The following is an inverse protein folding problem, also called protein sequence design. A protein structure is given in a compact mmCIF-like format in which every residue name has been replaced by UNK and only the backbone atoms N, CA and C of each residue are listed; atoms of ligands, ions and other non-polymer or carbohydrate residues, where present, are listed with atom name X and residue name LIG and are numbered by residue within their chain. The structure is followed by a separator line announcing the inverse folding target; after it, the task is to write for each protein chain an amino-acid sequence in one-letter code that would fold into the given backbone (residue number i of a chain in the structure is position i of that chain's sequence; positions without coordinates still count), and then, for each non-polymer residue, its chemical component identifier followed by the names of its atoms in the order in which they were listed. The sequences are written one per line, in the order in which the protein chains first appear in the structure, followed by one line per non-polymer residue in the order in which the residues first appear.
data_IF_478990466989
#
_entry.id   IF_478990466989
#
_cell.length_a   1.000
_cell.length_b   1.000
_cell.length_c   1.000
_cell.angle_alpha   90.00
_cell.angle_beta   90.00
_cell.angle_gamma   90.00
#
_symmetry.space_group_name_H-M   'P 1'
#
loop_
_entity.id
_entity.type
_entity.pdbx_description
1 polymer ?
#
# COMPACT_ATOMS: atom_id res chain seq x y z
N UNK A 1 14.75 -7.94 -11.38
CA UNK A 1 15.02 -6.78 -11.50
C UNK A 1 14.98 -6.77 -9.72
N UNK A 2 16.28 -5.77 -9.35
CA UNK A 2 16.17 -5.54 -8.04
C UNK A 2 16.07 -4.24 -7.54
N UNK A 3 16.28 -3.71 -6.46
CA UNK A 3 15.64 -2.27 -5.39
C UNK A 3 16.24 -2.65 -4.34
N UNK A 4 17.47 -1.28 -4.16
CA UNK A 4 17.60 -1.19 -2.77
C UNK A 4 17.22 0.66 -2.52
N UNK A 5 16.56 0.87 -1.72
CA UNK A 5 16.25 2.22 -0.77
C UNK A 5 17.18 3.01 -0.13
N UNK A 6 17.67 4.08 -0.31
CA UNK A 6 18.48 5.21 0.83
C UNK A 6 17.80 4.91 2.07
N UNK A 7 18.36 4.30 3.03
CA UNK A 7 17.66 4.72 4.73
C UNK A 7 18.32 5.50 5.30
N UNK A 8 18.79 6.58 4.85
CA UNK A 8 19.59 7.94 5.75
C UNK A 8 18.24 8.61 6.39
N UNK A 9 16.91 8.76 5.61
CA UNK A 9 15.95 9.63 6.69
C UNK A 9 16.06 8.96 7.94
N UNK A 10 15.96 7.06 7.83
CA UNK A 10 15.17 6.05 8.88
C UNK A 10 16.70 6.78 10.17
N UNK A 11 17.87 6.78 9.57
CA UNK A 11 18.81 6.52 10.65
C UNK A 11 18.77 7.80 11.65
N UNK A 12 18.25 9.01 11.12
CA UNK A 12 17.72 9.63 11.98
C UNK A 12 16.50 10.15 12.79
N UNK A 13 15.74 9.53 12.39
CA UNK A 13 14.47 9.14 13.91
C UNK A 13 13.62 7.84 12.74
N UNK A 14 14.72 7.45 13.78
CA UNK A 14 14.08 5.41 13.65
C UNK A 14 12.83 5.41 14.71
N UNK A 15 12.62 5.93 15.89
CA UNK A 15 11.38 5.54 16.59
C UNK A 15 10.08 6.56 16.26
N UNK A 16 10.39 7.57 15.31
CA UNK A 16 8.95 8.12 15.09
C UNK A 16 8.10 7.72 13.94
N UNK A 17 8.49 6.89 13.12
CA UNK A 17 7.66 6.46 11.95
C UNK A 17 7.52 5.12 12.65
N UNK A 18 6.30 4.45 12.01
CA UNK A 18 6.33 2.97 12.10
C UNK A 18 6.86 2.18 10.39
N UNK A 19 6.45 3.07 9.77
CA UNK A 19 7.19 2.30 8.09
C UNK A 19 8.46 2.23 8.24
N UNK A 20 9.04 0.87 7.82
CA UNK A 20 10.53 0.80 7.96
C UNK A 20 10.73 0.21 6.85
N UNK A 21 11.80 0.65 5.76
CA UNK A 21 12.05 0.70 4.43
C UNK A 21 13.01 -0.85 4.76
N UNK A 22 12.85 -1.83 3.70
CA UNK A 22 13.65 -2.84 3.62
C UNK A 22 14.94 -2.96 3.85
N UNK A 23 15.98 -3.55 4.51
CA UNK A 23 17.24 -3.37 4.30
C UNK A 23 18.39 -3.86 3.26
N UNK A 24 19.04 -3.67 2.61
CA UNK A 24 19.82 -4.06 1.63
C UNK A 24 19.39 -4.35 0.39
N UNK A 25 19.35 -4.94 -0.55
CA UNK A 25 19.17 -5.36 -2.33
C UNK A 25 17.74 -6.30 -2.17
N UNK A 26 16.90 -5.80 -2.81
CA UNK A 26 15.65 -6.38 -2.81
C UNK A 26 15.17 -7.06 -4.15
N UNK A 27 14.91 -8.46 -4.23
CA UNK A 27 13.87 -8.74 -5.29
C UNK A 27 12.72 -8.59 -5.40
N UNK A 28 12.47 -8.28 -6.74
CA UNK A 28 11.27 -8.08 -7.06
C UNK A 28 10.31 -9.63 -7.18
N UNK A 29 9.37 -10.00 -6.73
CA UNK A 29 8.78 -11.28 -6.57
C UNK A 29 7.76 -11.26 -7.61
N UNK A 30 7.11 -10.61 -6.98
CA UNK A 30 6.06 -9.84 -8.33
C UNK A 30 5.55 -8.34 -8.89
N UNK A 31 4.85 -8.40 -9.65
CA UNK A 31 4.63 -6.96 -10.26
C UNK A 31 3.10 -7.19 -10.43
N UNK A 32 2.03 -6.09 -9.78
CA UNK A 32 1.21 -5.38 -9.54
C UNK A 32 0.70 -4.44 -10.64
N UNK A 33 -0.17 -4.30 -11.62
CA UNK A 33 -0.87 -3.38 -12.86
C UNK A 33 -2.33 -3.31 -12.11
N UNK A 34 -2.10 -2.24 -11.70
CA UNK A 34 -3.63 -1.40 -11.34
C UNK A 34 -4.09 -0.62 -12.60
N UNK A 35 -5.02 -0.47 -14.01
CA UNK A 35 -5.78 0.83 -14.50
C UNK A 35 -6.24 1.28 -13.60
N UNK A 36 -6.35 2.96 -13.69
CA UNK A 36 -7.45 3.61 -12.59
C UNK A 36 -8.19 4.71 -13.56
N UNK A 37 -8.28 3.97 -15.32
CA UNK A 37 -8.53 5.06 -15.81
C UNK A 37 -7.96 6.37 -16.10
N UNK A 38 -8.52 6.90 -17.34
CA UNK A 38 -8.11 8.29 -17.84
C UNK A 38 -6.60 8.50 -18.08
N UNK A 39 -5.84 7.20 -18.25
CA UNK A 39 -4.57 7.66 -18.53
C UNK A 39 -3.34 7.17 -17.10
N UNK A 40 -3.99 6.72 -15.59
CA UNK A 40 -3.92 6.28 -14.37
C UNK A 40 -3.59 5.17 -14.56
N UNK A 41 -2.28 4.51 -13.96
CA UNK A 41 -1.99 3.15 -13.59
C UNK A 41 -0.87 3.68 -12.50
N UNK A 42 -1.12 2.71 -11.46
CA UNK A 42 -0.23 2.49 -10.75
C UNK A 42 0.20 0.96 -10.66
N UNK A 43 1.27 0.79 -10.45
CA UNK A 43 2.57 -0.10 -10.31
C UNK A 43 2.80 -1.18 -9.25
N UNK A 44 2.69 -1.66 -8.31
CA UNK A 44 3.17 -2.34 -7.23
C UNK A 44 4.25 -3.34 -8.12
N UNK A 45 5.54 -3.12 -7.40
CA UNK A 45 6.81 -4.11 -7.53
C UNK A 45 6.70 -4.65 -5.97
N UNK A 46 6.13 -5.80 -5.50
CA UNK A 46 6.12 -6.65 -4.50
C UNK A 46 8.01 -6.71 -4.13
N UNK A 47 7.98 -7.28 -3.03
CA UNK A 47 9.31 -7.41 -2.69
C UNK A 47 9.79 -8.60 -1.68
N UNK A 48 10.85 -9.00 -1.70
CA UNK A 48 11.22 -10.11 -1.11
C UNK A 48 11.02 -9.89 0.70
N UNK A 49 10.94 -8.88 1.33
CA UNK A 49 11.31 -8.52 2.48
C UNK A 49 9.73 -7.70 2.96
N UNK A 50 8.44 -8.65 2.77
CA UNK A 50 7.29 -8.07 3.07
C UNK A 50 6.83 -6.20 2.72
N UNK A 51 7.09 -5.84 1.73
CA UNK A 51 7.04 -4.64 1.25
C UNK A 51 6.68 -4.73 -0.32
N UNK A 52 6.30 -3.14 -0.47
CA UNK A 52 5.82 -2.62 -1.90
C UNK A 52 6.92 -1.40 -2.47
N UNK A 53 7.19 -1.45 -3.45
CA UNK A 53 6.92 0.02 -3.94
C UNK A 53 6.14 0.40 -4.69
N UNK A 54 5.69 1.51 -4.81
CA UNK A 54 4.58 1.89 -5.51
C UNK A 54 4.20 2.77 -6.06
N UNK A 55 4.09 3.03 -7.54
CA UNK A 55 4.30 4.01 -8.26
C UNK A 55 3.00 4.39 -8.97
N UNK A 56 2.76 5.57 -9.14
CA UNK A 56 1.77 6.07 -9.73
C UNK A 56 2.20 6.97 -11.13
N UNK A 57 1.71 6.54 -12.39
CA UNK A 57 1.80 6.74 -13.61
C UNK A 57 0.51 7.59 -14.24
N UNK A 58 0.66 8.76 -15.13
CA UNK A 58 -0.01 9.33 -16.24
C UNK A 58 0.66 9.81 -17.10
N UNK A 59 -0.01 8.32 -18.28
CA UNK A 59 0.49 8.37 -19.58
C UNK A 59 2.14 7.84 -19.46
N UNK A 60 3.24 8.70 -19.76
CA UNK A 60 5.01 8.11 -19.33
C UNK A 60 5.64 8.67 -18.41
N UNK A 61 4.58 9.78 -17.60
CA UNK A 61 5.01 10.47 -16.23
C UNK A 61 5.32 10.09 -15.20
N UNK A 62 5.89 9.95 -14.30
CA UNK A 62 5.99 9.56 -12.75
C UNK A 62 5.02 10.55 -11.75
N UNK A 63 4.29 10.45 -11.21
CA UNK A 63 3.42 11.26 -10.63
C UNK A 63 3.22 10.85 -8.99
N UNK A 64 3.94 10.21 -8.61
CA UNK A 64 4.56 9.74 -7.67
C UNK A 64 5.03 8.35 -7.11
N UNK A 65 5.41 7.81 -5.93
CA UNK A 65 6.37 6.77 -5.63
C UNK A 65 6.07 6.76 -4.14
N UNK A 66 5.52 6.02 -3.43
CA UNK A 66 5.88 5.41 -2.29
C UNK A 66 6.44 3.99 -2.02
N UNK A 67 7.12 4.13 -1.02
CA UNK A 67 7.41 3.04 -0.38
C UNK A 67 6.64 2.20 0.67
N UNK A 68 6.26 1.24 1.01
CA UNK A 68 5.23 0.72 1.90
C UNK A 68 6.09 -0.96 2.40
N UNK A 69 6.15 -1.05 3.94
CA UNK A 69 5.68 -2.34 4.52
C UNK A 69 4.47 -2.65 5.13
N UNK A 70 4.41 -4.13 4.95
CA UNK A 70 3.10 -4.80 5.43
C UNK A 70 3.58 -5.12 7.25
N UNK A 71 2.62 -4.33 7.62
CA UNK A 71 2.81 -3.86 9.35
C UNK A 71 1.94 -5.12 9.78
N UNK A 72 0.75 -5.50 9.68
CA UNK A 72 -0.13 -6.58 10.00
C UNK A 72 -1.03 -7.10 8.51
N UNK A 73 -1.56 -8.29 8.94
CA UNK A 73 -2.14 -9.52 8.28
C UNK A 73 -3.34 -9.76 8.90
N UNK A 74 -4.46 -9.66 8.63
CA UNK A 74 -5.76 -10.11 9.37
C UNK A 74 -6.37 -11.13 8.42
N UNK A 75 -6.23 -12.48 9.21
CA UNK A 75 -6.90 -13.49 7.58
C UNK A 75 -8.59 -13.94 8.16
N UNK A 76 -10.07 -13.40 7.67
CA UNK A 76 -11.09 -13.52 8.31
C UNK A 76 -11.38 -15.14 8.42
N UNK A 77 -12.43 -15.35 9.23
CA UNK A 77 -12.24 -16.91 9.43
C UNK A 77 -13.40 -17.73 8.32
N UNK A 78 -14.01 -16.62 7.45
CA UNK A 78 -14.67 -17.26 6.12
C UNK A 78 -15.15 -15.32 5.52
N UNK A 79 -15.85 -16.05 4.23
CA UNK A 79 -15.89 -15.25 3.20
C UNK A 79 -17.20 -13.58 3.66
N UNK A 80 -17.90 -14.26 4.50
CA UNK A 80 -19.43 -13.41 4.96
C UNK A 80 -18.75 -12.71 6.66
N UNK A 81 -18.02 -13.16 6.88
CA UNK A 81 -16.64 -11.95 7.74
C UNK A 81 -15.99 -11.41 7.03
N UNK A 82 -15.36 -11.97 6.49
CA UNK A 82 -14.64 -11.00 5.32
C UNK A 82 -15.25 -10.19 4.31
N UNK A 83 -16.63 -10.30 3.57
CA UNK A 83 -17.39 -9.37 3.49
C UNK A 83 -18.00 -8.07 4.43
N UNK A 84 -18.32 -8.77 5.25
CA UNK A 84 -18.57 -7.76 6.66
C UNK A 84 -17.94 -6.43 7.10
N UNK A 85 -16.48 -7.08 6.95
CA UNK A 85 -15.04 -5.97 7.44
C UNK A 85 -15.66 -5.13 6.51
N UNK A 86 -15.88 -5.54 4.97
CA UNK A 86 -15.24 -4.68 3.82
C UNK A 86 -16.23 -3.81 3.89
N UNK A 87 -17.88 -4.06 3.83
CA UNK A 87 -19.23 -3.19 4.08
C UNK A 87 -19.43 -2.61 5.42
N UNK A 88 -18.64 -2.47 6.52
CA UNK A 88 -18.72 -2.28 7.61
C UNK A 88 -17.39 -1.42 9.10
N UNK A 89 -15.90 -2.01 8.87
CA UNK A 89 -14.76 -1.76 9.02
C UNK A 89 -14.34 -0.42 9.25
N UNK A 90 -14.92 0.31 10.50
CA UNK A 90 -14.22 1.46 10.34
C UNK A 90 -12.70 2.02 9.84
N UNK A 91 -12.39 1.27 10.24
CA UNK A 91 -10.57 0.86 9.36
C UNK A 91 -10.71 1.09 7.99
N UNK A 92 -12.19 0.83 7.38
CA UNK A 92 -12.10 0.46 5.83
C UNK A 92 -13.13 1.35 5.26
N UNK A 93 -12.86 2.51 5.95
CA UNK A 93 -13.84 4.22 5.60
C UNK A 93 -14.03 4.97 6.63
N UNK A 94 -13.88 4.79 7.71
CA UNK A 94 -13.95 5.83 8.62
C UNK A 94 -13.25 7.08 8.20
N UNK A 95 -13.62 8.68 8.89
CA UNK A 95 -12.67 9.66 8.62
C UNK A 95 -11.65 9.43 9.93
N UNK A 96 -11.19 9.21 10.64
CA UNK A 96 -10.60 9.03 11.38
C UNK A 96 -10.20 7.43 12.08
N UNK A 97 -9.30 6.96 12.27
CA UNK A 97 -9.27 5.96 13.06
C UNK A 97 -7.47 5.94 13.73
N UNK A 98 -7.64 4.89 15.04
CA UNK A 98 -6.73 4.90 16.02
C UNK A 98 -6.21 3.68 15.55
N UNK A 99 -4.75 3.67 15.26
CA UNK A 99 -4.29 2.35 14.59
C UNK A 99 -2.88 2.44 15.17
N UNK A 100 -1.99 1.33 15.71
CA UNK A 100 -0.87 1.10 16.24
C UNK A 100 -0.43 2.13 17.33
N UNK A 101 -1.25 2.50 17.74
CA UNK A 101 -1.31 3.83 18.77
C UNK A 101 -0.80 5.21 18.03
N UNK A 102 -1.63 5.26 16.80
CA UNK A 102 -1.52 6.55 16.29
C UNK A 102 -2.76 7.05 16.24
N UNK A 103 -3.48 8.03 15.87
CA UNK A 103 -4.13 8.84 15.39
C UNK A 103 -3.97 9.18 13.80
N UNK A 104 -4.54 8.25 12.67
CA UNK A 104 -4.90 8.64 11.15
C UNK A 104 -5.92 8.92 10.50
N UNK A 105 -5.48 10.33 9.66
CA UNK A 105 -6.87 10.98 8.66
C UNK A 105 -6.79 10.14 7.79
N UNK A 106 -8.20 9.87 7.10
CA UNK A 106 -8.47 9.48 5.88
C UNK A 106 -7.76 10.51 4.76
N UNK A 107 -7.53 10.22 3.89
CA UNK A 107 -6.84 11.01 2.79
C UNK A 107 -7.46 10.43 1.44
N UNK A 108 -8.36 9.74 1.57
CA UNK A 108 -8.91 8.74 0.26
C UNK A 108 -10.33 9.39 0.15
N UNK A 109 -11.01 10.61 -0.27
CA UNK A 109 -12.28 11.19 -0.15
C UNK A 109 -12.30 11.93 0.92
N UNK A 110 -11.23 12.89 1.31
CA UNK A 110 -11.15 13.48 2.56
C UNK A 110 -12.57 14.15 3.23
N UNK A 111 -13.12 15.03 1.72
CA UNK A 111 -14.27 15.96 1.93
C UNK A 111 -15.41 15.22 2.32
N UNK A 112 -15.75 13.81 1.85
CA UNK A 112 -16.81 12.67 1.88
C UNK A 112 -17.03 12.68 3.44
N UNK A 113 -18.27 12.21 3.74
CA UNK A 113 -18.83 12.08 5.20
C UNK A 113 -17.81 10.86 6.66
N UNK A 114 -18.60 10.94 7.28
CA UNK A 114 -17.87 10.40 8.40
C UNK A 114 -17.40 8.41 8.31
N UNK A 115 -18.18 8.25 7.37
CA UNK A 115 -18.21 6.74 6.70
C UNK A 115 -18.13 6.65 5.67
N UNK A 116 -17.31 6.17 4.82
CA UNK A 116 -17.44 6.05 2.75
C UNK A 116 -16.94 4.04 2.61
N UNK A 117 -17.50 3.60 1.63
CA UNK A 117 -16.59 2.41 1.27
C UNK A 117 -15.80 2.51 1.04
N UNK A 118 -14.56 1.20 0.93
CA UNK A 118 -13.31 1.59 0.33
C UNK A 118 -13.35 1.45 -1.07
N UNK A 119 -12.26 2.23 -1.63
CA UNK A 119 -12.68 2.36 -2.91
C UNK A 119 -11.70 0.74 -3.51
N UNK A 120 -12.93 0.01 -4.51
CA UNK A 120 -12.44 -1.17 -5.21
C UNK A 120 -11.93 -0.74 -6.69
N UNK A 121 -10.63 -1.88 -6.75
CA UNK A 121 -9.87 -1.81 -8.19
C UNK A 121 -9.57 -3.44 -8.24
N UNK A 122 -9.16 -3.50 -9.17
CA UNK A 122 -8.90 -4.99 -9.93
C UNK A 122 -6.82 -4.41 -9.96
N UNK A 123 -6.74 -5.31 -9.91
CA UNK A 123 -4.57 -5.21 -10.08
C UNK A 123 -4.50 -7.20 -10.69
N UNK A 124 -3.83 -6.95 -11.59
CA UNK A 124 -3.64 -8.25 -12.62
C UNK A 124 -2.05 -8.21 -12.09
N UNK A 125 -1.42 -9.82 -11.57
CA UNK A 125 -0.05 -9.96 -11.08
C UNK A 125 0.42 -10.65 -12.33
N UNK A 126 1.79 -11.08 -12.10
CA UNK A 126 2.81 -10.94 -12.76
C UNK A 126 4.06 -11.19 -12.28
N UNK A 127 4.52 -12.69 -12.17
CA UNK A 127 5.33 -13.24 -11.51
C UNK A 127 6.54 -13.90 -12.03
N UNK A 128 7.06 -13.85 -13.46
CA UNK A 128 7.93 -14.48 -14.36
C UNK A 128 8.17 -13.24 -15.20
N UNK A 129 9.38 -13.37 -15.62
CA UNK A 129 10.05 -12.71 -17.19
C UNK A 129 9.89 -13.58 -18.52
N UNK A 130 9.31 -13.10 -19.66
CA UNK A 130 8.81 -12.25 -19.65
C UNK A 130 7.57 -12.15 -19.08
N UNK A 131 6.90 -11.40 -18.94
CA UNK A 131 5.96 -10.81 -18.13
C UNK A 131 4.68 -11.86 -18.35
N UNK A 132 4.45 -13.28 -17.26
CA UNK A 132 3.61 -13.96 -17.35
C UNK A 132 2.07 -13.70 -16.35
N UNK A 133 0.90 -13.37 -16.94
CA UNK A 133 0.08 -13.21 -16.06
C UNK A 133 -0.14 -14.77 -14.85
N UNK A 134 -0.03 -14.27 -13.51
CA UNK A 134 0.07 -15.08 -12.66
C UNK A 134 -1.26 -15.24 -11.62
N UNK A 135 -2.11 -14.15 -11.88
CA UNK A 135 -3.36 -14.17 -11.25
C UNK A 135 -4.30 -12.56 -11.43
N UNK A 136 -5.07 -12.69 -10.75
CA UNK A 136 -5.75 -11.33 -10.38
C UNK A 136 -6.32 -10.89 -8.93
N UNK A 137 -6.56 -9.90 -8.55
CA UNK A 137 -6.50 -9.42 -6.80
C UNK A 137 -7.72 -8.27 -7.42
N UNK A 138 -8.82 -8.50 -6.50
CA UNK A 138 -9.59 -7.20 -6.20
C UNK A 138 -9.24 -6.34 -4.76
N UNK A 139 -9.18 -5.42 -4.58
CA UNK A 139 -8.58 -4.72 -3.40
C UNK A 139 -9.77 -4.08 -3.40
N UNK A 140 -9.99 -3.45 -1.98
CA UNK A 140 -10.94 -2.54 -1.47
C UNK A 140 -9.89 -1.35 -0.72
N UNK A 141 -9.59 -0.33 -0.62
CA UNK A 141 -8.87 -0.18 0.02
C UNK A 141 -9.01 1.64 0.54
N UNK A 142 -8.43 1.71 1.82
CA UNK A 142 -8.74 3.05 2.11
C UNK A 142 -7.11 3.52 2.31
N UNK A 143 -7.21 4.94 2.01
CA UNK A 143 -5.59 5.66 2.43
C UNK A 143 -5.96 6.63 3.66
N UNK A 144 -4.90 6.12 4.61
CA UNK A 144 -4.74 7.66 6.02
C UNK A 144 -3.94 8.12 5.94
N UNK A 145 -3.57 8.98 6.66
CA UNK A 145 -2.07 9.63 6.40
C UNK A 145 -2.20 10.08 8.11
N UNK A 146 -0.92 10.54 8.36
CA UNK A 146 -0.33 10.79 10.00
C UNK A 146 0.78 11.72 9.51
N UNK A 147 0.85 12.86 10.17
CA UNK A 147 2.19 14.19 10.02
C UNK A 147 3.02 13.27 11.34
N UNK A 148 4.22 13.02 10.83
CA UNK A 148 5.15 12.97 11.59
C UNK A 148 5.77 13.97 11.79
N UNK A 149 5.70 14.38 13.24
CA UNK A 149 6.42 15.91 13.47
C UNK A 149 7.74 15.87 13.21
N UNK A 150 8.32 15.09 14.12
CA UNK A 150 9.72 15.40 14.05
C UNK A 150 10.54 15.39 12.25
N UNK A 151 10.03 14.27 11.53
CA UNK A 151 10.34 14.37 10.54
C UNK A 151 9.67 15.62 9.08
N UNK A 152 8.82 16.28 9.77
CA UNK A 152 7.80 17.15 8.98
C UNK A 152 7.67 16.71 8.03
N UNK A 153 7.30 14.91 7.62
CA UNK A 153 6.90 14.39 6.91
C UNK A 153 5.43 13.83 7.05
N UNK A 154 4.65 13.09 6.04
CA UNK A 154 3.70 12.78 6.00
C UNK A 154 3.94 11.03 5.97
N UNK A 155 3.66 9.82 7.24
CA UNK A 155 3.16 8.56 7.06
C UNK A 155 1.79 8.20 6.62
N UNK A 156 2.03 7.14 5.81
CA UNK A 156 1.01 6.69 4.74
C UNK A 156 0.27 5.40 5.74
N UNK A 157 -0.96 5.13 5.40
CA UNK A 157 -1.33 3.81 6.23
C UNK A 157 -2.19 3.39 5.17
N UNK A 158 -2.02 2.23 4.22
CA UNK A 158 -2.89 1.72 3.41
C UNK A 158 -3.89 0.48 4.45
N UNK A 159 -5.21 0.40 4.43
CA UNK A 159 -5.95 -0.45 4.69
C UNK A 159 -6.36 -1.09 3.40
N UNK A 160 -6.18 -2.69 3.28
CA UNK A 160 -6.50 -3.11 1.92
C UNK A 160 -7.05 -4.59 2.04
N UNK A 161 -8.84 -4.41 1.90
CA UNK A 161 -9.06 -6.22 1.59
C UNK A 161 -9.01 -6.62 0.73
N UNK A 162 -8.08 -7.15 0.69
CA UNK A 162 -7.61 -8.76 -0.72
C UNK A 162 -8.55 -9.39 -1.14
N UNK A 163 -8.82 -9.50 -1.92
CA UNK A 163 -9.76 -10.72 -2.51
C UNK A 163 -8.98 -11.22 -4.01
N UNK A 164 -7.98 -12.62 -3.97
CA UNK A 164 -7.59 -13.24 -5.13
C UNK A 164 -8.92 -14.61 -5.26
N UNK A 165 -9.97 -14.96 -5.04
CA UNK A 165 -10.76 -15.75 -5.38
C UNK A 165 -10.93 -16.71 -4.12
N UNK A 166 -11.77 -18.07 -4.26
CA UNK A 166 -12.31 -18.73 -3.19
C UNK A 166 -11.17 -18.93 -1.96
N UNK A 167 -11.91 -19.10 -0.88
CA UNK A 167 -11.24 -18.96 0.35
C UNK A 167 -9.70 -18.04 0.21
N UNK A 168 -9.22 -17.48 -0.64
CA UNK A 168 -8.30 -16.40 -0.54
C UNK A 168 -8.38 -15.45 0.01
N UNK A 169 -8.62 -14.66 0.84
CA UNK A 169 -8.55 -13.28 0.80
C UNK A 169 -8.74 -12.50 2.57
N UNK A 170 -7.99 -11.49 2.67
CA UNK A 170 -7.19 -11.22 3.94
C UNK A 170 -7.04 -9.71 3.77
N UNK A 171 -7.10 -8.99 5.19
CA UNK A 171 -6.97 -7.50 5.05
C UNK A 171 -5.65 -6.98 5.69
N UNK A 172 -4.88 -6.17 4.77
CA UNK A 172 -3.23 -6.11 5.24
C UNK A 172 -3.25 -4.58 5.81
N UNK A 173 -2.80 -4.29 5.95
CA UNK A 173 -1.86 -3.00 7.04
C UNK A 173 -0.66 -2.41 6.48
N UNK A 174 -0.72 -1.31 5.24
CA UNK A 174 0.77 -1.55 5.06
C UNK A 174 1.16 0.08 5.12
N UNK A 175 1.91 0.29 5.61
CA UNK A 175 2.75 1.57 6.60
C UNK A 175 3.89 2.18 5.31
N UNK A 176 3.83 3.20 4.98
CA UNK A 176 4.57 4.17 3.87
C UNK A 176 4.92 5.55 3.91
N UNK A 177 5.45 5.41 3.07
CA UNK A 177 6.35 7.17 2.71
C UNK A 177 6.27 7.25 1.43
N UNK A 178 6.53 8.45 1.10
CA UNK A 178 6.74 9.31 -0.14
C UNK A 178 8.46 8.82 -0.28
N UNK A 179 8.69 8.61 -1.60
CA UNK A 179 9.86 8.66 -2.02
C UNK A 179 10.51 9.51 -3.20
N UNK A 180 11.88 9.78 -3.33
CA UNK A 180 11.78 10.00 -4.49
C UNK A 180 12.39 9.44 -5.26
N UNK A 181 12.93 9.76 -7.03
CA UNK A 181 13.88 8.52 -7.73
C UNK A 181 15.04 8.26 -7.11
N UNK A 182 15.79 9.81 -6.75
CA UNK A 182 17.24 9.96 -5.66
C UNK A 182 17.05 9.00 -4.59
N UNK A 183 16.29 8.43 -4.11
CA UNK A 183 15.65 7.70 -3.10
C UNK A 183 16.25 5.72 -3.19
N UNK A 184 15.86 5.97 -4.28
CA UNK A 184 15.81 4.35 -5.52
C UNK A 184 17.40 4.21 -5.82
N UNK A 185 17.56 2.96 -5.76
CA UNK A 185 18.51 2.45 -7.10
C UNK A 185 18.18 1.09 -7.70
N UNK A 186 18.11 0.95 -8.62
CA UNK A 186 17.52 -0.03 -9.80
C UNK A 186 18.63 -0.41 -10.67
N UNK A 187 18.27 -2.08 -10.50
CA UNK A 187 19.56 -3.03 -11.03
C UNK A 187 19.01 -3.86 -11.48
#
# INVERSE_FOLDING_TARGET
GRVQFDRTLYRFAPQAMLAELPDGDQGIACYGHIDLGDGYVMHRFYLEDDAYLQVMTVGDSIESMHAFTYYETVNPPSIESFQRLVARSAHLGAQRINYAGHDWDRVTSADAGEQIPPMAFDEVLFREQPPRRSGDLTNYAVVYSRMVADLKRDELLVVNAEDSGPNQFCITYAVGIEIGQSDLDIT
#
